data_IF_871577642051
#
_entry.id   IF_871577642051
#
_cell.length_a   1.000
_cell.length_b   1.000
_cell.length_c   1.000
_cell.angle_alpha   90.00
_cell.angle_beta   90.00
_cell.angle_gamma   90.00
#
_symmetry.space_group_name_H-M   'P 1'
#
loop_
_entity.id
_entity.type
_entity.pdbx_description
1 polymer ?
#
# COMPACT_ATOMS: atom_id res chain seq x y z
N UNK A 1 0.05 -20.75 19.23
CA UNK A 1 -0.09 -19.80 18.83
C UNK A 1 -0.28 -18.70 19.97
N UNK A 2 -0.89 -18.74 21.10
CA UNK A 2 -1.04 -17.82 22.21
C UNK A 2 0.08 -17.51 22.44
N UNK A 3 1.42 -18.15 22.55
CA UNK A 3 2.32 -17.54 23.23
C UNK A 3 3.31 -16.65 22.73
N UNK A 4 3.07 -16.67 21.07
CA UNK A 4 3.61 -16.11 20.18
C UNK A 4 3.12 -14.61 19.93
N UNK A 5 1.69 -14.49 20.13
CA UNK A 5 0.64 -13.39 19.69
C UNK A 5 1.21 -12.35 21.06
N UNK A 6 1.07 -12.98 22.09
CA UNK A 6 1.42 -12.42 23.69
C UNK A 6 3.16 -12.27 23.75
N UNK A 7 3.82 -12.37 22.84
CA UNK A 7 4.71 -12.25 22.80
C UNK A 7 5.15 -10.66 22.05
N UNK A 8 4.20 -11.06 21.03
CA UNK A 8 4.58 -9.88 19.74
C UNK A 8 3.72 -8.67 19.55
N UNK A 9 3.27 -8.69 20.86
CA UNK A 9 1.92 -7.57 21.16
C UNK A 9 2.47 -6.10 20.81
N UNK A 10 3.17 -5.97 20.96
CA UNK A 10 3.95 -4.76 21.08
C UNK A 10 4.21 -4.28 19.42
N UNK A 11 4.71 -5.28 18.91
CA UNK A 11 4.72 -4.94 17.26
C UNK A 11 3.47 -5.12 16.94
N UNK A 12 2.62 -5.71 17.42
CA UNK A 12 1.37 -5.74 16.73
C UNK A 12 0.80 -4.46 16.86
N UNK A 13 0.53 -3.94 18.09
CA UNK A 13 0.31 -2.58 18.27
C UNK A 13 0.71 -1.57 17.53
N UNK A 14 2.26 -1.47 17.67
CA UNK A 14 2.76 -0.43 17.17
C UNK A 14 2.63 -0.36 15.21
N UNK A 15 3.03 -1.32 14.97
CA UNK A 15 2.43 -1.49 13.27
C UNK A 15 1.29 -1.38 13.38
N UNK A 16 -0.01 -1.29 14.03
CA UNK A 16 -1.29 -1.42 13.88
C UNK A 16 -1.31 0.59 13.77
N UNK A 17 -0.81 0.75 15.22
CA UNK A 17 -0.85 2.25 15.07
C UNK A 17 -0.32 3.01 13.77
N UNK A 18 1.25 2.22 13.11
CA UNK A 18 1.69 2.98 12.20
C UNK A 18 0.69 2.97 11.01
N UNK A 19 -0.10 1.89 10.34
CA UNK A 19 -1.01 1.94 9.65
C UNK A 19 -2.41 2.36 10.03
N UNK A 20 -2.82 2.62 10.79
CA UNK A 20 -3.60 3.44 10.93
C UNK A 20 -3.43 4.96 10.77
N UNK A 21 -1.99 5.73 10.61
CA UNK A 21 -1.09 6.66 10.56
C UNK A 21 -1.76 6.82 9.18
N UNK A 22 -0.90 5.55 8.57
CA UNK A 22 -0.44 5.87 7.25
C UNK A 22 -1.71 6.08 6.18
N UNK A 23 -2.90 5.09 6.54
CA UNK A 23 -4.16 5.08 5.98
C UNK A 23 -4.95 6.58 6.01
N UNK A 24 -4.94 7.10 7.20
CA UNK A 24 -5.12 8.67 7.58
C UNK A 24 -4.32 9.64 6.67
N UNK A 25 -3.38 9.00 6.50
CA UNK A 25 -2.18 10.26 5.78
C UNK A 25 -2.51 10.03 3.95
N UNK A 26 -2.55 8.67 3.50
CA UNK A 26 -3.01 8.57 2.21
C UNK A 26 -4.45 9.01 1.67
N UNK A 27 -5.64 9.22 2.43
CA UNK A 27 -6.96 9.72 2.21
C UNK A 27 -6.71 11.41 2.35
N UNK A 28 -6.12 11.65 3.31
CA UNK A 28 -5.78 13.26 4.06
C UNK A 28 -4.75 14.06 2.45
N UNK A 29 -3.69 13.49 2.30
CA UNK A 29 -3.22 14.22 1.37
C UNK A 29 -3.76 14.09 0.36
N UNK A 30 -4.35 13.21 -0.52
CA UNK A 30 -4.96 13.54 -1.54
C UNK A 30 -6.18 14.48 -1.46
N UNK A 31 -7.23 14.47 -0.76
CA UNK A 31 -7.71 15.41 -0.36
C UNK A 31 -7.52 16.80 -0.27
N UNK A 32 -6.02 16.88 0.29
CA UNK A 32 -5.39 18.11 0.89
C UNK A 32 -5.15 18.86 -0.44
N UNK A 33 -4.42 18.28 -1.60
CA UNK A 33 -3.91 18.39 -2.82
C UNK A 33 -4.92 19.16 -3.69
N UNK A 34 -6.52 18.28 -3.80
CA UNK A 34 -7.40 18.79 -4.58
C UNK A 34 -7.76 20.82 -3.86
N UNK A 35 -8.26 20.32 -2.73
CA UNK A 35 -8.24 21.77 -1.58
C UNK A 35 -7.41 22.62 -2.17
N UNK A 36 -5.70 22.45 -2.15
CA UNK A 36 -4.84 23.45 -2.39
C UNK A 36 -4.71 24.22 -3.65
N UNK A 37 -5.85 23.17 -4.83
CA UNK A 37 -5.94 23.36 -6.41
C UNK A 37 -4.83 22.96 -6.72
N UNK A 38 -3.92 22.13 -6.50
CA UNK A 38 -2.68 21.07 -6.81
C UNK A 38 -3.54 20.86 -8.56
N UNK A 39 -2.93 21.05 -9.27
CA UNK A 39 -3.17 20.30 -10.72
C UNK A 39 -3.04 18.66 -10.35
N UNK A 40 -4.27 17.69 -10.55
CA UNK A 40 -3.52 16.37 -10.93
C UNK A 40 -2.50 15.93 -11.29
N UNK A 41 -1.68 16.41 -12.29
CA UNK A 41 -0.26 15.99 -12.33
C UNK A 41 0.81 16.09 -11.30
N UNK A 42 0.40 17.50 -10.62
CA UNK A 42 1.36 17.67 -9.81
C UNK A 42 1.18 17.01 -8.50
N UNK A 43 -0.39 16.66 -8.17
CA UNK A 43 -0.37 15.26 -7.53
C UNK A 43 0.12 13.88 -7.48
N UNK A 44 -0.54 13.80 -8.48
CA UNK A 44 0.63 12.60 -9.40
C UNK A 44 2.09 12.05 -8.55
N UNK A 45 2.86 13.28 -9.43
CA UNK A 45 3.88 13.77 -9.20
C UNK A 45 4.42 13.72 -7.53
N UNK A 46 3.60 14.27 -7.07
CA UNK A 46 4.15 13.97 -5.25
C UNK A 46 3.65 13.31 -4.82
N UNK A 47 2.91 12.08 -5.08
CA UNK A 47 2.03 10.91 -4.83
C UNK A 47 3.61 10.16 -4.68
N UNK A 48 4.16 9.76 -5.96
CA UNK A 48 4.64 9.31 -6.51
C UNK A 48 6.13 9.05 -5.71
N UNK A 49 6.32 10.04 -5.01
CA UNK A 49 7.66 10.25 -3.92
C UNK A 49 7.54 9.01 -2.72
N UNK A 50 6.53 8.60 -2.76
CA UNK A 50 6.49 7.36 -1.29
C UNK A 50 7.37 6.45 -1.92
N UNK A 51 6.80 6.07 -3.62
CA UNK A 51 7.15 4.97 -3.76
C UNK A 51 9.23 4.97 -3.95
N UNK A 52 9.38 5.95 -4.42
CA UNK A 52 10.65 6.57 -4.89
C UNK A 52 11.78 5.99 -3.52
N UNK A 53 11.11 6.57 -2.44
CA UNK A 53 11.70 6.54 -1.02
C UNK A 53 11.95 4.98 -0.91
N UNK A 54 10.26 4.38 -0.70
CA UNK A 54 10.45 3.13 -0.20
C UNK A 54 11.21 1.93 -1.63
N UNK A 55 11.37 2.55 -2.45
CA UNK A 55 12.47 1.68 -3.43
C UNK A 55 13.49 2.08 -3.05
N UNK A 56 14.28 2.99 -2.68
CA UNK A 56 15.56 3.65 -2.45
C UNK A 56 15.49 2.95 -0.77
N UNK A 57 14.69 3.13 0.05
CA UNK A 57 14.44 2.39 1.56
C UNK A 57 15.07 0.73 1.32
N UNK A 58 14.21 0.43 0.50
CA UNK A 58 14.33 -1.28 0.54
C UNK A 58 15.42 -1.98 -0.08
N UNK A 59 16.85 -1.05 -0.17
CA UNK A 59 17.95 -1.51 -0.45
C UNK A 59 18.52 -1.32 0.30
N UNK A 60 18.79 -0.22 1.16
CA UNK A 60 19.37 0.70 2.66
C UNK A 60 19.19 -0.10 3.55
N UNK A 61 17.75 -0.21 4.15
CA UNK A 61 17.49 -1.16 5.51
C UNK A 61 18.24 -1.68 5.82
N UNK A 62 18.75 -3.05 5.17
CA UNK A 62 19.26 -3.79 5.79
C UNK A 62 20.57 -3.68 6.15
N UNK A 63 21.13 -2.60 5.50
CA UNK A 63 22.42 -2.15 5.57
C UNK A 63 22.11 -1.44 7.02
N UNK A 64 21.44 -0.50 7.45
CA UNK A 64 21.10 0.58 8.57
C UNK A 64 20.78 -0.75 9.77
N UNK A 65 19.92 -1.77 9.62
CA UNK A 65 19.36 -2.74 10.58
C UNK A 65 20.80 -3.63 11.01
N UNK A 66 21.52 -3.80 10.45
CA UNK A 66 22.71 -4.87 10.88
C UNK A 66 24.06 -3.75 11.71
N UNK A 67 23.83 -2.63 11.25
CA UNK A 67 25.05 -1.65 11.73
C UNK A 67 24.53 -0.94 13.31
N UNK A 68 23.00 -0.77 13.33
CA UNK A 68 22.41 0.02 14.19
C UNK A 68 21.61 -0.71 15.22
N UNK A 69 20.95 -1.82 14.33
CA UNK A 69 20.18 -2.46 15.10
C UNK A 69 18.51 -2.06 14.89
N UNK A 70 18.11 -3.18 14.96
CA UNK A 70 16.03 -3.32 14.85
C UNK A 70 15.46 -1.94 15.36
N UNK A 71 15.26 -1.89 16.76
CA UNK A 71 15.20 -1.56 17.68
C UNK A 71 15.42 0.16 17.40
N UNK A 72 16.62 0.70 16.99
CA UNK A 72 17.22 2.01 16.85
C UNK A 72 16.87 2.51 15.47
N UNK A 73 16.74 1.76 14.42
CA UNK A 73 16.30 2.19 13.09
C UNK A 73 14.83 2.00 13.00
N UNK A 74 13.89 1.26 14.18
CA UNK A 74 12.59 1.50 14.43
C UNK A 74 12.45 2.90 14.55
N UNK A 75 12.53 3.38 15.62
CA UNK A 75 12.61 4.83 16.61
C UNK A 75 12.69 5.62 16.02
N UNK A 76 13.91 5.68 15.03
CA UNK A 76 14.10 6.82 14.20
C UNK A 76 13.44 7.05 13.09
N UNK A 77 12.92 6.22 12.12
CA UNK A 77 12.23 6.03 11.38
C UNK A 77 10.69 5.95 11.58
N UNK A 78 10.29 5.99 12.45
CA UNK A 78 8.75 6.46 12.92
C UNK A 78 8.98 7.78 12.99
N UNK A 79 10.02 8.39 14.17
CA UNK A 79 10.01 9.95 14.65
C UNK A 79 10.00 10.68 13.05
N UNK A 80 11.29 10.27 12.29
CA UNK A 80 11.04 11.30 10.95
C UNK A 80 10.08 11.02 10.46
N UNK A 81 8.76 10.01 10.03
CA UNK A 81 7.58 10.05 9.75
C UNK A 81 6.93 10.93 10.26
N UNK A 82 6.54 10.95 11.68
CA UNK A 82 5.58 11.73 12.40
C UNK A 82 6.07 13.63 12.46
N UNK A 83 7.93 13.41 12.18
CA UNK A 83 7.95 15.07 11.82
C UNK A 83 7.42 15.40 10.40
N UNK A 84 7.58 14.71 9.37
CA UNK A 84 7.61 14.56 8.24
C UNK A 84 6.17 14.91 7.72
N UNK A 85 4.99 14.20 8.33
CA UNK A 85 3.81 15.00 8.31
C UNK A 85 3.36 15.84 8.81
N UNK A 86 3.86 16.94 10.11
CA UNK A 86 3.68 18.07 10.59
C UNK A 86 4.34 18.57 9.19
N UNK A 87 5.11 18.75 8.50
CA UNK A 87 5.84 19.42 7.49
C UNK A 87 5.14 19.75 6.60
N UNK A 88 4.71 18.46 6.59
CA UNK A 88 3.15 18.75 4.98
C UNK A 88 2.10 20.15 5.55
N UNK A 89 1.67 19.85 6.73
CA UNK A 89 1.23 20.87 6.76
C UNK A 89 1.09 22.40 6.90
N UNK A 90 2.47 22.82 7.00
CA UNK A 90 3.40 24.03 7.03
C UNK A 90 4.06 24.78 5.50
N UNK A 91 4.16 23.32 5.02
CA UNK A 91 4.80 23.74 3.41
C UNK A 91 4.27 23.36 2.17
N UNK A 92 3.05 24.39 2.01
CA UNK A 92 2.39 23.96 0.88
C UNK A 92 3.12 24.01 -0.45
N UNK A 93 3.68 22.84 -0.89
CA UNK A 93 3.85 23.09 -2.02
C UNK A 93 4.18 21.69 -3.12
N UNK A 94 3.67 21.13 -3.89
CA UNK A 94 4.05 19.94 -4.74
C UNK A 94 5.15 19.32 -4.89
N UNK A 95 6.38 20.24 -5.04
CA UNK A 95 8.00 19.76 -5.20
C UNK A 95 8.53 19.31 -3.65
N UNK A 96 7.86 20.30 -2.89
CA UNK A 96 8.55 19.99 -0.98
C UNK A 96 7.62 18.98 -0.74
N UNK A 97 6.45 18.38 -1.44
CA UNK A 97 5.28 17.17 -0.49
C UNK A 97 6.36 16.19 -1.11
N UNK A 98 6.37 16.37 -2.52
CA UNK A 98 7.52 15.06 -3.37
C UNK A 98 8.25 15.03 -2.36
N UNK A 99 9.56 15.91 -2.16
CA UNK A 99 10.90 15.01 -0.92
C UNK A 99 10.24 14.98 0.19
N UNK A 100 8.97 15.19 0.72
CA UNK A 100 8.52 14.94 2.26
C UNK A 100 8.30 13.20 2.07
N UNK A 101 7.26 13.23 0.88
CA UNK A 101 6.83 11.99 0.43
C UNK A 101 8.13 10.71 0.25
N UNK A 102 9.36 11.12 -0.22
CA UNK A 102 10.51 10.44 -0.67
C UNK A 102 10.69 9.68 1.08
N UNK A 103 10.63 10.81 2.36
CA UNK A 103 11.38 10.58 3.08
C UNK A 103 9.76 9.85 3.93
N UNK A 104 8.73 9.78 3.57
CA UNK A 104 7.40 9.14 4.24
C UNK A 104 7.88 7.04 3.69
N UNK A 105 7.77 7.29 2.66
CA UNK A 105 8.18 6.02 2.12
C UNK A 105 9.42 5.33 2.07
N UNK A 106 10.58 5.85 2.42
CA UNK A 106 11.75 5.72 2.87
C UNK A 106 11.51 4.44 4.26
N UNK A 107 10.64 5.85 5.00
CA UNK A 107 10.38 5.80 6.96
C UNK A 107 9.11 4.06 6.98
N UNK A 108 9.14 3.92 5.61
CA UNK A 108 7.37 3.05 5.94
C UNK A 108 8.38 1.90 5.58
N UNK A 109 8.78 1.68 4.73
CA UNK A 109 9.66 0.39 4.31
C UNK A 109 10.81 -0.52 5.04
N UNK A 110 11.06 0.55 6.10
CA UNK A 110 12.26 0.83 7.18
C UNK A 110 11.39 -0.32 8.47
N UNK A 111 9.86 0.46 8.77
CA UNK A 111 9.08 -0.09 9.89
C UNK A 111 8.70 -1.52 9.62
N UNK A 112 8.04 -1.49 7.84
CA UNK A 112 7.68 -2.78 7.66
C UNK A 112 8.83 -4.28 7.44
N UNK A 113 9.74 -3.79 7.33
CA UNK A 113 11.61 -4.50 7.14
C UNK A 113 11.69 -5.26 8.40
N UNK A 114 11.09 -4.13 9.64
CA UNK A 114 11.71 -4.42 11.04
C UNK A 114 10.86 -5.30 11.54
N UNK A 115 9.74 -5.28 10.97
CA UNK A 115 8.33 -5.74 11.85
C UNK A 115 8.46 -7.20 11.61
N UNK A 116 8.23 -7.64 9.59
CA UNK A 116 8.47 -8.71 9.28
C UNK A 116 9.65 -9.19 9.52
N UNK A 117 10.90 -9.05 9.87
CA UNK A 117 12.25 -9.54 9.97
C UNK A 117 11.87 -10.05 11.53
N UNK A 118 11.37 -9.52 12.58
CA UNK A 118 11.29 -9.69 14.14
C UNK A 118 10.07 -10.88 14.32
N UNK A 119 8.91 -10.94 12.93
CA UNK A 119 8.24 -11.70 13.41
C UNK A 119 8.58 -13.27 12.88
N UNK A 120 9.43 -13.04 11.60
CA UNK A 120 10.10 -14.10 10.87
C UNK A 120 10.87 -15.05 11.80
N UNK A 121 11.91 -13.93 12.38
CA UNK A 121 12.75 -15.20 13.79
C UNK A 121 11.83 -15.31 15.06
N UNK A 122 10.56 -14.98 15.31
CA UNK A 122 9.72 -15.61 16.35
C UNK A 122 9.37 -16.78 16.16
N UNK A 123 8.93 -16.33 14.16
CA UNK A 123 7.68 -17.86 14.02
C UNK A 123 8.72 -19.02 13.78
N UNK A 124 8.20 -20.24 14.24
CA UNK A 124 8.54 -21.65 13.58
C UNK A 124 8.30 -21.62 12.07
N UNK A 125 8.66 -23.20 11.31
CA UNK A 125 8.02 -23.12 10.16
C UNK A 125 6.54 -23.38 10.32
N UNK A 126 6.20 -24.49 11.34
CA UNK A 126 4.64 -24.84 11.39
C UNK A 126 3.62 -23.45 11.94
N UNK A 127 3.78 -22.27 11.91
CA UNK A 127 3.38 -21.11 12.38
C UNK A 127 3.69 -19.84 12.06
N UNK A 128 4.75 -19.86 10.92
CA UNK A 128 4.94 -18.47 10.48
C UNK A 128 3.98 -18.13 8.89
N UNK A 129 3.64 -19.00 8.45
CA UNK A 129 2.42 -18.96 7.89
C UNK A 129 1.19 -18.14 8.14
N UNK A 130 0.68 -18.46 9.97
CA UNK A 130 -0.26 -17.81 10.73
C UNK A 130 0.07 -16.50 11.05
N UNK A 131 1.65 -16.68 12.01
CA UNK A 131 1.71 -15.43 12.15
C UNK A 131 1.56 -14.19 11.30
N UNK A 132 2.11 -14.44 10.04
CA UNK A 132 2.12 -13.44 8.87
C UNK A 132 0.99 -13.02 8.43
N UNK A 133 -0.27 -13.99 8.52
CA UNK A 133 -1.19 -13.92 8.13
C UNK A 133 -1.98 -12.85 9.22
N UNK A 134 -2.24 -13.18 10.51
CA UNK A 134 -2.70 -12.30 12.02
C UNK A 134 -2.22 -10.76 11.34
N UNK A 135 -0.15 -10.50 11.39
CA UNK A 135 0.23 -9.30 10.50
C UNK A 135 -0.52 -8.52 9.74
N UNK A 136 -0.75 -9.13 8.39
CA UNK A 136 -1.62 -8.81 7.51
C UNK A 136 -2.94 -8.39 7.72
N UNK A 137 -3.75 -9.11 8.42
CA UNK A 137 -5.16 -8.51 9.27
C UNK A 137 -5.23 -7.34 9.99
N UNK A 138 -4.02 -7.47 11.18
CA UNK A 138 -3.46 -5.89 11.94
C UNK A 138 -3.17 -5.12 10.58
N UNK A 139 -2.04 -5.10 9.58
CA UNK A 139 -1.89 -3.74 8.91
C UNK A 139 -3.34 -3.05 7.70
N UNK A 140 -3.85 -4.37 7.21
CA UNK A 140 -5.10 -3.66 6.33
C UNK A 140 -6.29 -3.50 7.19
N UNK A 141 -6.65 -3.71 8.28
CA UNK A 141 -7.85 -3.51 9.14
C UNK A 141 -7.50 -2.07 9.71
N UNK A 142 -6.31 -1.95 10.15
CA UNK A 142 -5.76 -0.59 11.01
C UNK A 142 -5.56 0.52 9.75
N UNK A 143 -5.04 0.05 8.42
CA UNK A 143 -4.95 1.00 7.33
C UNK A 143 -6.32 1.55 6.75
N UNK A 144 -7.32 0.74 6.68
CA UNK A 144 -8.97 0.83 6.23
C UNK A 144 -9.62 1.69 7.31
N UNK A 145 -9.28 1.46 8.74
CA UNK A 145 -10.07 2.16 10.01
C UNK A 145 -8.85 3.81 9.89
N UNK A 146 -7.78 3.60 9.57
CA UNK A 146 -7.16 4.84 9.64
C UNK A 146 -7.78 5.90 8.04
N UNK A 147 -8.25 5.58 7.65
CA UNK A 147 -8.77 6.41 6.19
C UNK A 147 -10.10 6.69 6.74
N UNK A 148 -10.91 5.89 7.55
CA UNK A 148 -12.09 6.95 8.19
C UNK A 148 -12.15 8.10 8.97
N UNK A 149 -10.63 8.22 9.68
CA UNK A 149 -10.12 9.10 10.54
C UNK A 149 -10.47 10.22 9.77
N UNK A 150 -10.35 10.96 8.27
CA UNK A 150 -10.91 11.78 7.71
C UNK A 150 -11.88 12.50 8.00
N UNK A 151 -13.22 11.41 8.28
CA UNK A 151 -14.46 12.08 8.69
C UNK A 151 -14.38 12.83 9.85
N UNK A 152 -13.24 12.36 11.15
CA UNK A 152 -13.25 13.20 12.14
C UNK A 152 -12.67 14.44 12.00
N UNK A 153 -11.84 14.57 11.04
CA UNK A 153 -11.18 16.31 11.04
C UNK A 153 -11.76 17.30 9.46
N UNK A 154 -11.25 18.11 9.87
CA UNK A 154 -11.30 19.14 8.62
C UNK A 154 -9.48 19.34 7.81
N UNK A 155 -9.89 18.05 6.35
CA UNK A 155 -8.46 18.17 5.80
C UNK A 155 -8.30 19.86 5.36
N UNK A 156 -8.64 20.96 5.37
CA UNK A 156 -7.89 22.46 4.91
C UNK A 156 -7.11 22.63 6.27
N UNK A 157 -7.25 22.11 7.67
CA UNK A 157 -7.03 22.51 8.80
C UNK A 157 -5.42 21.53 8.84
N UNK A 158 -4.63 22.01 9.95
CA UNK A 158 -3.24 21.81 10.33
C UNK A 158 -3.47 20.50 11.12
N UNK A 159 -4.66 20.21 11.92
CA UNK A 159 -5.16 19.25 13.16
C UNK A 159 -5.20 17.54 12.71
N UNK A 160 -5.76 17.26 10.85
CA UNK A 160 -5.55 16.07 10.89
C UNK A 160 -3.75 15.54 10.70
N UNK A 161 -3.23 16.27 10.38
CA UNK A 161 -1.68 16.24 10.29
C UNK A 161 -0.70 15.96 12.01
N UNK A 162 -1.64 16.62 12.87
CA UNK A 162 -0.99 16.41 14.16
C UNK A 162 -1.53 15.35 14.50
N UNK A 163 -3.09 14.30 14.09
CA UNK A 163 -3.31 13.42 14.38
C UNK A 163 -2.48 12.06 13.62
N UNK A 164 -2.01 12.09 12.65
CA UNK A 164 -1.41 11.54 11.92
C UNK A 164 -0.03 11.08 12.45
N UNK A 165 0.42 12.53 13.04
CA UNK A 165 2.11 12.57 13.65
C UNK A 165 1.60 11.85 15.34
N UNK A 166 0.61 12.18 15.91
CA UNK A 166 0.73 11.42 17.03
C UNK A 166 0.94 10.04 16.78
N UNK A 167 -0.44 9.31 16.20
CA UNK A 167 -0.33 8.08 15.65
C UNK A 167 1.11 7.46 15.41
N UNK A 168 1.70 8.24 14.79
CA UNK A 168 3.13 7.64 14.86
C UNK A 168 4.26 7.95 15.76
N UNK A 169 4.00 8.52 16.58
CA UNK A 169 4.76 8.91 17.80
C UNK A 169 4.24 8.01 18.48
N UNK A 170 2.84 7.51 19.09
CA UNK A 170 2.85 6.67 19.75
C UNK A 170 3.24 5.59 19.40
N UNK A 171 3.08 5.22 18.19
CA UNK A 171 3.44 3.62 17.49
C UNK A 171 4.69 3.31 18.49
N UNK A 172 5.81 4.12 18.84
CA UNK A 172 7.27 3.74 19.30
C UNK A 172 7.03 3.55 20.83
N UNK A 173 5.67 3.72 21.55
CA UNK A 173 5.92 3.40 23.28
C UNK A 173 6.23 1.71 23.39
N UNK A 174 5.25 1.25 22.47
CA UNK A 174 5.02 -0.30 22.38
C UNK A 174 5.95 -1.49 22.51
N UNK A 175 6.74 -0.35 21.39
CA UNK A 175 7.97 -1.55 20.86
C UNK A 175 9.58 -1.10 21.95
N UNK A 176 9.39 0.42 22.46
CA UNK A 176 10.60 0.77 23.29
C UNK A 176 10.58 0.28 25.09
N UNK A 177 8.94 -0.50 25.11
CA UNK A 177 8.51 -0.55 26.14
C UNK A 177 9.25 -2.22 26.23
N UNK A 178 9.12 -3.10 25.43
CA UNK A 178 9.09 -4.34 25.36
C UNK A 178 10.56 -5.00 26.09
N UNK A 179 10.49 -5.93 26.41
CA UNK A 179 11.73 -6.29 27.50
C UNK A 179 12.14 -7.66 26.15
N UNK A 180 11.82 -8.00 25.31
CA UNK A 180 12.07 -8.47 23.83
C UNK A 180 13.43 -7.87 23.32
N UNK A 181 14.84 -8.84 23.30
CA UNK A 181 15.55 -8.35 22.36
C UNK A 181 15.49 -8.62 20.99
N UNK A 182 15.65 -7.95 20.33
CA UNK A 182 15.44 -7.49 19.30
C UNK A 182 16.24 -8.88 18.31
N UNK A 183 15.99 -9.50 16.81
CA UNK A 183 16.55 -10.36 16.02
C UNK A 183 18.07 -10.07 15.79
N UNK A 184 18.61 -11.18 15.40
CA UNK A 184 20.02 -10.63 14.63
C UNK A 184 19.87 -10.36 12.93
N UNK A 185 20.41 -10.29 12.42
CA UNK A 185 20.19 -9.44 11.27
C UNK A 185 20.62 -10.69 10.57
N UNK A 186 20.12 -11.58 9.41
CA UNK A 186 20.78 -12.69 8.74
C UNK A 186 20.85 -12.05 7.42
N UNK A 187 22.37 -12.10 6.56
CA UNK A 187 22.41 -11.80 5.43
C UNK A 187 21.78 -12.50 4.18
N UNK A 188 21.00 -12.23 3.59
CA UNK A 188 19.87 -13.22 2.75
C UNK A 188 20.53 -13.20 1.49
N UNK A 189 20.88 -14.10 1.49
CA UNK A 189 21.76 -14.19 -0.53
C UNK A 189 20.86 -13.89 -2.04
N UNK A 190 20.86 -12.99 -2.02
CA UNK A 190 19.96 -12.66 -3.33
C UNK A 190 20.08 -13.10 -4.45
N UNK A 191 19.29 -13.22 -5.27
CA UNK A 191 18.91 -13.96 -6.65
C UNK A 191 19.55 -12.60 -7.63
N UNK A 192 20.10 -12.69 -8.51
CA UNK A 192 20.19 -11.62 -9.15
C UNK A 192 18.72 -11.53 -10.46
N UNK A 193 19.10 -10.39 -10.59
CA UNK A 193 17.62 -10.03 -11.66
C UNK A 193 17.43 -10.62 -12.87
N UNK A 194 18.44 -10.64 -13.65
CA UNK A 194 18.84 -11.50 -14.75
C UNK A 194 18.29 -12.72 -14.69
N UNK A 195 18.91 -14.03 -13.64
CA UNK A 195 18.08 -15.30 -13.21
C UNK A 195 17.19 -14.89 -13.12
N UNK A 196 16.63 -14.17 -12.44
CA UNK A 196 15.10 -14.54 -12.14
C UNK A 196 13.77 -14.14 -13.32
N UNK A 197 14.53 -13.03 -14.05
CA UNK A 197 13.73 -12.92 -15.57
C UNK A 197 14.16 -14.04 -16.11
N UNK A 198 15.04 -14.65 -16.54
CA UNK A 198 15.11 -15.98 -17.12
C UNK A 198 14.09 -17.26 -16.30
N UNK A 199 13.92 -17.35 -15.38
CA UNK A 199 13.08 -18.26 -14.22
C UNK A 199 12.02 -18.31 -14.53
N UNK A 200 11.56 -17.11 -14.53
CA UNK A 200 10.18 -16.48 -14.87
C UNK A 200 9.79 -14.86 -15.39
N UNK A 201 9.73 -15.05 -16.39
CA UNK A 201 9.90 -13.68 -17.55
C UNK A 201 8.29 -13.15 -17.13
N UNK A 202 7.67 -14.20 -17.02
CA UNK A 202 5.96 -13.72 -16.84
C UNK A 202 5.83 -13.17 -15.51
N UNK A 203 6.22 -13.55 -14.53
CA UNK A 203 6.28 -13.19 -12.90
C UNK A 203 7.10 -11.56 -12.61
N UNK A 204 8.19 -11.36 -13.75
CA UNK A 204 8.89 -10.40 -13.18
C UNK A 204 8.07 -9.04 -14.29
N UNK A 205 8.02 -9.18 -15.08
CA UNK A 205 6.63 -8.43 -16.55
C UNK A 205 5.84 -7.60 -15.50
N UNK A 206 4.67 -9.08 -15.18
CA UNK A 206 3.31 -8.73 -14.30
C UNK A 206 3.76 -8.14 -12.98
N UNK A 207 4.86 -8.43 -12.81
CA UNK A 207 5.29 -7.93 -11.06
C UNK A 207 5.44 -6.42 -11.23
N UNK A 208 5.95 -6.12 -12.43
CA UNK A 208 6.43 -4.21 -12.85
C UNK A 208 5.04 -3.75 -12.99
N UNK A 209 3.94 -4.42 -13.82
CA UNK A 209 2.83 -3.68 -14.37
C UNK A 209 1.77 -3.91 -12.88
N UNK A 210 1.93 -4.79 -12.07
CA UNK A 210 1.07 -4.59 -11.02
C UNK A 210 1.16 -3.56 -10.04
N UNK A 211 3.02 -3.36 -10.22
CA UNK A 211 3.28 -2.34 -9.43
C UNK A 211 2.41 -0.66 -9.75
N UNK A 212 2.61 -1.01 -11.38
CA UNK A 212 2.59 0.58 -11.55
C UNK A 212 1.07 0.75 -11.39
N UNK A 213 -0.05 -0.17 -11.93
CA UNK A 213 -1.13 -0.19 -11.72
C UNK A 213 -1.88 0.06 -9.86
N UNK A 214 -1.13 -0.84 -8.75
CA UNK A 214 -1.41 -0.84 -7.72
C UNK A 214 -1.10 0.34 -6.80
N UNK A 215 0.32 0.92 -7.25
CA UNK A 215 0.11 2.71 -6.73
C UNK A 215 -0.17 3.29 -7.29
N UNK A 216 -0.76 3.56 -8.76
CA UNK A 216 -1.90 4.13 -9.14
C UNK A 216 -3.16 4.24 -8.06
N UNK A 217 -4.03 3.10 -8.08
CA UNK A 217 -4.73 2.44 -6.75
C UNK A 217 -5.17 3.27 -5.93
N UNK A 218 -4.30 2.92 -5.29
CA UNK A 218 -4.07 3.81 -3.56
C UNK A 218 -3.64 5.02 -3.73
N UNK A 219 -2.60 5.44 -4.18
CA UNK A 219 -2.18 6.90 -4.45
C UNK A 219 -3.61 7.85 -5.00
N UNK A 220 -4.14 7.97 -5.78
CA UNK A 220 -4.84 8.63 -6.57
C UNK A 220 -6.91 8.02 -6.53
N UNK A 221 -7.06 7.28 -5.68
CA UNK A 221 -8.58 7.21 -5.48
C UNK A 221 -9.17 8.14 -4.82
N UNK A 222 -8.62 8.54 -3.77
CA UNK A 222 -9.29 9.79 -3.17
C UNK A 222 -8.68 10.90 -4.02
N UNK A 223 -7.86 11.20 -4.35
CA UNK A 223 -8.22 12.48 -5.23
C UNK A 223 -8.88 12.19 -6.65
N UNK A 224 -9.26 10.93 -6.93
CA UNK A 224 -9.86 10.78 -8.10
C UNK A 224 -11.92 11.36 -7.40
N UNK A 225 -12.21 10.96 -6.23
CA UNK A 225 -13.20 10.77 -5.79
C UNK A 225 -13.56 12.55 -5.12
N UNK A 226 -12.33 12.72 -4.93
CA UNK A 226 -12.39 14.48 -4.62
C UNK A 226 -12.66 15.76 -5.61
N UNK A 227 -12.25 14.46 -6.71
CA UNK A 227 -12.15 15.80 -8.42
C UNK A 227 -13.29 15.19 -8.41
N UNK A 228 -14.24 14.46 -8.75
CA UNK A 228 -15.86 14.00 -8.89
C UNK A 228 -16.70 14.70 -7.47
N UNK A 229 -16.22 15.56 -6.64
CA UNK A 229 -16.67 16.37 -5.95
C UNK A 229 -17.49 15.64 -4.53
N UNK A 230 -17.18 13.83 -4.41
CA UNK A 230 -17.42 13.26 -3.52
C UNK A 230 -17.38 13.93 -1.82
N UNK A 231 -18.07 13.73 -1.24
CA UNK A 231 -18.15 14.11 0.28
C UNK A 231 -16.94 13.30 0.89
N UNK A 232 -16.45 14.15 2.07
CA UNK A 232 -15.87 13.79 3.00
C UNK A 232 -16.06 11.92 3.09
N UNK A 233 -17.07 12.13 3.61
CA UNK A 233 -17.84 10.52 4.16
C UNK A 233 -16.82 9.42 2.77
N UNK A 234 -18.07 10.15 1.23
CA UNK A 234 -17.90 8.91 0.36
C UNK A 234 -16.34 8.92 0.07
N UNK A 235 -15.23 10.07 0.09
CA UNK A 235 -13.97 10.03 0.04
C UNK A 235 -13.27 8.48 0.68
N UNK A 236 -13.81 8.75 2.03
CA UNK A 236 -13.45 7.87 3.14
C UNK A 236 -13.84 6.26 2.56
N UNK A 237 -14.64 6.29 2.53
CA UNK A 237 -16.16 4.97 2.64
C UNK A 237 -15.32 4.20 0.77
N UNK A 238 -14.90 4.51 -0.23
CA UNK A 238 -14.45 4.48 -1.60
C UNK A 238 -12.89 3.88 -0.82
N UNK A 239 -12.04 4.64 -0.35
CA UNK A 239 -11.22 3.88 0.16
C UNK A 239 -10.83 3.17 0.69
N UNK A 240 -11.59 2.98 1.79
CA UNK A 240 -11.75 2.19 3.01
C UNK A 240 -12.40 0.55 1.87
N UNK A 241 -13.26 0.62 1.12
CA UNK A 241 -13.67 -0.37 0.07
C UNK A 241 -12.57 -1.11 -0.93
N UNK A 242 -11.86 -0.25 -1.48
CA UNK A 242 -10.77 -0.59 -2.25
C UNK A 242 -9.73 -1.13 -1.08
N UNK A 243 -9.65 -1.07 0.16
CA UNK A 243 -8.20 -1.33 0.77
C UNK A 243 -9.28 -3.04 1.08
N UNK A 244 -10.15 -3.20 2.28
CA UNK A 244 -11.17 -4.10 2.07
C UNK A 244 -11.48 -5.15 1.62
N UNK A 245 -11.67 -4.60 0.31
CA UNK A 245 -12.14 -5.86 -1.30
C UNK A 245 -10.46 -6.52 -1.36
N UNK A 246 -9.92 -5.78 -1.24
CA UNK A 246 -8.13 -6.73 -1.67
C UNK A 246 -8.10 -7.60 -0.22
N UNK A 247 -7.85 -7.07 1.07
CA UNK A 247 -8.10 -7.89 2.74
C UNK A 247 -8.79 -9.11 1.98
N UNK A 248 -9.93 -9.15 1.51
CA UNK A 248 -11.51 -10.51 1.25
C UNK A 248 -10.79 -11.13 0.40
N UNK A 249 -9.86 -10.72 -0.85
CA UNK A 249 -10.35 -11.15 -1.97
C UNK A 249 -8.87 -12.13 -1.90
N UNK A 250 -7.84 -11.73 -1.33
CA UNK A 250 -6.60 -12.43 -0.57
C UNK A 250 -6.92 -14.39 -0.84
N UNK A 251 -7.87 -14.35 0.29
CA UNK A 251 -8.43 -15.78 0.22
C UNK A 251 -8.85 -16.94 -0.71
N UNK A 252 -9.94 -16.42 -1.03
CA UNK A 252 -10.87 -17.15 -2.11
C UNK A 252 -10.20 -16.83 -3.72
N UNK A 253 -9.13 -15.73 -3.74
CA UNK A 253 -8.59 -15.87 -5.45
C UNK A 253 -7.51 -16.61 -5.21
N UNK A 254 -6.93 -16.94 -3.80
CA UNK A 254 -5.72 -17.28 -3.96
C UNK A 254 -6.48 -19.00 -3.93
N UNK A 255 -7.16 -19.57 -3.16
CA UNK A 255 -7.61 -20.73 -3.18
C UNK A 255 -8.13 -21.39 -4.72
N UNK A 256 -8.22 -20.13 -5.75
CA UNK A 256 -8.57 -20.56 -7.07
C UNK A 256 -7.44 -20.74 -7.65
N UNK A 257 -6.05 -20.08 -7.59
CA UNK A 257 -5.02 -20.22 -7.59
C UNK A 257 -4.23 -21.78 -7.33
N UNK A 258 -4.91 -22.38 -6.20
CA UNK A 258 -4.33 -23.71 -5.74
C UNK A 258 -5.00 -24.51 -6.11
N UNK A 259 -5.91 -24.35 -6.94
CA UNK A 259 -7.02 -25.87 -7.65
C UNK A 259 -6.55 -25.18 -9.26
N UNK A 260 -6.33 -24.24 -9.90
CA UNK A 260 -6.34 -23.69 -10.93
C UNK A 260 -4.83 -23.58 -11.72
N UNK A 261 -4.35 -23.73 -13.15
CA UNK A 261 -3.23 -23.12 -13.44
C UNK A 261 -3.25 -21.62 -12.62
N UNK A 262 -2.22 -21.21 -12.55
CA UNK A 262 -2.13 -20.12 -11.62
C UNK A 262 -1.81 -18.75 -12.47
N UNK A 263 -1.65 -19.17 -13.50
CA UNK A 263 -1.34 -18.51 -14.73
C UNK A 263 -2.71 -17.62 -15.53
N UNK A 264 -3.76 -19.10 -15.65
CA UNK A 264 -4.53 -19.11 -16.16
C UNK A 264 -5.80 -17.97 -15.03
N UNK A 265 -5.88 -18.06 -13.96
CA UNK A 265 -6.20 -17.40 -12.78
C UNK A 265 -6.05 -15.81 -12.58
N UNK A 266 -4.66 -15.62 -12.96
CA UNK A 266 -4.16 -14.34 -13.53
C UNK A 266 -4.63 -13.77 -14.10
N UNK A 267 -4.69 -14.39 -15.27
CA UNK A 267 -5.33 -13.74 -16.35
C UNK A 267 -7.21 -13.42 -16.43
N UNK A 268 -7.66 -14.03 -16.00
CA UNK A 268 -8.83 -13.95 -15.91
C UNK A 268 -9.45 -13.27 -14.80
N UNK A 269 -8.98 -12.55 -13.47
CA UNK A 269 -8.37 -11.79 -12.39
C UNK A 269 -8.23 -10.55 -13.12
N UNK A 270 -7.19 -10.45 -14.18
CA UNK A 270 -6.85 -8.95 -14.80
C UNK A 270 -8.12 -8.65 -15.80
N UNK A 271 -9.15 -9.44 -16.07
CA UNK A 271 -10.31 -9.38 -17.32
C UNK A 271 -10.99 -8.92 -16.53
N UNK A 272 -11.65 -10.04 -15.72
CA UNK A 272 -12.87 -9.28 -14.28
C UNK A 272 -12.22 -7.61 -13.51
N UNK A 273 -10.87 -7.27 -13.44
CA UNK A 273 -10.80 -6.38 -12.92
C UNK A 273 -11.50 -5.17 -13.96
N UNK A 274 -10.41 -5.60 -15.58
CA UNK A 274 -10.35 -4.42 -16.35
C UNK A 274 -12.10 -4.21 -16.45
N UNK A 275 -13.11 -5.44 -16.68
CA UNK A 275 -14.23 -4.96 -16.96
C UNK A 275 -14.67 -4.56 -16.06
N UNK A 276 -14.94 -4.81 -14.84
CA UNK A 276 -15.15 -3.92 -13.27
C UNK A 276 -14.74 -2.17 -13.42
N UNK A 277 -13.65 -2.24 -13.80
CA UNK A 277 -13.36 -0.84 -14.18
C UNK A 277 -13.72 0.17 -15.28
N UNK A 278 -14.28 -0.45 -15.91
CA UNK A 278 -15.20 -0.22 -17.07
C UNK A 278 -16.69 0.25 -16.62
N UNK A 279 -17.21 -0.75 -15.73
CA UNK A 279 -18.47 -0.63 -15.56
C UNK A 279 -18.83 0.42 -14.51
N UNK A 280 -17.48 0.62 -13.36
CA UNK A 280 -17.05 2.02 -12.74
C UNK A 280 -17.08 3.39 -13.27
N UNK A 281 -16.51 3.20 -14.40
CA UNK A 281 -17.19 4.49 -15.40
C UNK A 281 -18.51 4.80 -16.04
N UNK A 282 -18.97 3.76 -16.25
CA UNK A 282 -20.49 4.08 -16.78
C UNK A 282 -21.15 4.49 -15.87
N UNK A 283 -21.03 3.77 -14.83
CA UNK A 283 -21.63 4.43 -13.44
C UNK A 283 -21.69 5.97 -12.72
N UNK A 284 -19.81 6.43 -13.21
CA UNK A 284 -19.77 7.59 -13.01
C UNK A 284 -20.95 8.36 -13.76
N UNK A 285 -21.18 8.13 -15.59
CA UNK A 285 -21.70 8.56 -16.63
C UNK A 285 -23.12 9.06 -16.14
N UNK A 286 -23.67 7.96 -15.54
CA UNK A 286 -24.85 8.20 -15.41
C UNK A 286 -25.14 8.95 -13.83
N UNK A 287 -24.30 9.42 -13.14
CA UNK A 287 -24.64 10.08 -12.18
C UNK A 287 -25.05 11.50 -12.20
N UNK A 288 -25.08 12.32 -13.93
CA UNK A 288 -25.76 13.62 -13.53
C UNK A 288 -26.76 13.62 -14.25
N UNK A 289 -27.55 11.98 -14.48
CA UNK A 289 -28.95 12.51 -14.57
C UNK A 289 -30.10 12.30 -13.32
N UNK A 290 -31.17 13.23 -13.45
CA UNK A 290 -32.42 13.80 -12.32
C UNK A 290 -32.42 12.64 -11.35
N UNK A 291 -32.56 11.47 -12.08
CA UNK A 291 -33.17 10.29 -10.83
C UNK A 291 -32.28 8.95 -11.00
N UNK A 292 -31.09 9.17 -11.50
CA UNK A 292 -30.10 8.22 -10.87
C UNK A 292 -29.37 8.25 -9.95
N UNK A 293 -29.18 9.84 -9.57
CA UNK A 293 -27.54 9.84 -7.97
C UNK A 293 -27.82 8.77 -7.37
N UNK A 294 -28.62 8.24 -6.41
CA UNK A 294 -28.50 7.25 -5.42
C UNK A 294 -28.10 6.13 -6.12
N UNK A 295 -28.60 5.72 -7.27
CA UNK A 295 -28.69 4.46 -7.67
C UNK A 295 -27.50 4.30 -8.34
N UNK A 296 -26.52 5.31 -9.19
CA UNK A 296 -25.34 5.65 -9.73
C UNK A 296 -23.89 5.15 -8.87
N UNK A 297 -24.25 6.09 -7.34
CA UNK A 297 -22.99 5.84 -6.39
C UNK A 297 -23.33 5.06 -5.67
N UNK A 298 -24.20 4.00 -6.21
CA UNK A 298 -24.31 2.18 -5.00
C UNK A 298 -23.80 1.72 -6.12
N UNK A 299 -23.62 1.34 -7.08
CA UNK A 299 -23.13 0.93 -8.49
C UNK A 299 -21.57 1.08 -8.84
N UNK A 300 -21.32 3.03 -8.37
CA UNK A 300 -19.92 3.47 -8.56
C UNK A 300 -18.73 2.03 -7.58
N UNK A 301 -19.55 2.06 -6.31
CA UNK A 301 -18.87 1.54 -5.05
C UNK A 301 -18.78 0.10 -5.27
N UNK A 302 -20.25 -0.18 -5.99
CA UNK A 302 -20.10 -1.79 -5.91
C UNK A 302 -19.23 -1.88 -7.35
N UNK A 303 -18.68 -1.61 -8.34
CA UNK A 303 -18.04 -2.14 -9.29
C UNK A 303 -16.35 -1.78 -8.88
N UNK A 304 -16.52 -0.50 -7.77
CA UNK A 304 -14.71 -0.33 -7.70
C UNK A 304 -14.34 -1.13 -6.44
N UNK A 305 -15.15 -1.65 -5.61
CA UNK A 305 -14.78 -2.56 -4.87
C UNK A 305 -14.47 -3.91 -5.70
N UNK A 306 -15.16 -4.33 -6.78
CA UNK A 306 -14.87 -5.56 -7.60
C UNK A 306 -13.75 -5.76 -8.54
N UNK A 307 -13.75 -4.10 -9.02
CA UNK A 307 -12.28 -3.57 -9.25
C UNK A 307 -11.44 -4.15 -8.53
N UNK A 308 -11.04 -3.51 -7.12
CA UNK A 308 -10.11 -3.84 -6.11
C UNK A 308 -10.07 -5.54 -6.03
N UNK A 309 -11.22 -6.06 -5.57
CA UNK A 309 -11.47 -7.55 -5.61
C UNK A 309 -10.46 -8.54 -6.30
N UNK A 310 -10.65 -8.31 -7.69
CA UNK A 310 -9.82 -9.01 -8.89
C UNK A 310 -8.49 -8.42 -9.33
N UNK A 311 -8.42 -7.45 -9.15
CA UNK A 311 -6.86 -6.32 -9.17
C UNK A 311 -5.47 -7.14 -7.60
N UNK A 312 -6.38 -6.31 -6.51
CA UNK A 312 -4.95 -6.85 -5.95
C UNK A 312 -4.42 -7.73 -5.06
N UNK A 313 -5.22 -9.15 -5.45
CA UNK A 313 -4.42 -10.39 -4.90
C UNK A 313 -3.50 -11.05 -6.30
N UNK A 314 -3.56 -10.05 -7.41
CA UNK A 314 -2.51 -10.50 -8.34
C UNK A 314 -0.79 -10.44 -8.09
N UNK A 315 -0.76 -9.11 -7.33
CA UNK A 315 0.72 -9.44 -6.72
C UNK A 315 0.87 -10.99 -6.26
N UNK A 316 0.16 -11.56 -5.63
CA UNK A 316 0.23 -12.91 -4.72
C UNK A 316 0.34 -13.90 -5.49
N UNK A 317 -0.82 -13.81 -6.91
CA UNK A 317 -0.06 -14.70 -7.34
C UNK A 317 0.82 -15.24 -8.69
N UNK A 318 1.03 -13.87 -8.64
CA UNK A 318 2.41 -13.47 -10.17
C UNK A 318 3.55 -14.18 -8.87
N UNK A 319 3.58 -13.94 -7.11
CA UNK A 319 4.75 -14.40 -6.83
C UNK A 319 4.71 -16.06 -6.78
N UNK A 320 3.36 -16.36 -6.13
CA UNK A 320 3.12 -18.12 -6.47
C UNK A 320 3.43 -18.97 -7.11
N UNK A 321 3.13 -18.04 -8.76
CA UNK A 321 3.47 -18.63 -10.29
C UNK A 321 4.98 -18.60 -10.20
N UNK A 322 5.74 -17.85 -9.56
CA UNK A 322 7.34 -17.60 -10.16
C UNK A 322 7.83 -18.39 -9.37
N UNK A 323 7.34 -19.32 -7.35
CA UNK A 323 7.85 -20.02 -6.96
C UNK A 323 8.14 -21.63 -7.27
N UNK A 324 6.38 -21.22 -8.35
CA UNK A 324 6.71 -22.70 -9.05
C UNK A 324 7.52 -23.18 -9.86
N UNK A 325 8.87 -21.98 -10.40
CA UNK A 325 9.63 -22.03 -11.08
C UNK A 325 11.41 -21.93 -10.63
N UNK A 326 11.19 -21.56 -9.42
CA UNK A 326 12.49 -21.34 -8.60
C UNK A 326 12.39 -22.42 -7.83
N UNK A 327 13.79 -22.89 -7.72
CA UNK A 327 13.95 -23.63 -6.23
C UNK A 327 13.97 -22.89 -5.36
N UNK A 328 13.22 -24.22 -4.28
CA UNK A 328 12.53 -24.28 -2.70
C UNK A 328 13.87 -22.93 -2.18
N UNK A 329 14.75 -23.47 -1.90
CA UNK A 329 16.26 -22.84 -1.39
C UNK A 329 16.44 -20.98 -1.56
N UNK A 330 15.71 -20.88 -2.88
CA UNK A 330 15.80 -19.28 -3.62
C UNK A 330 14.49 -18.52 -3.94
N UNK A 331 13.42 -19.50 -2.66
CA UNK A 331 12.07 -18.92 -2.61
C UNK A 331 12.25 -17.33 -2.25
N UNK A 332 12.98 -17.12 -0.68
CA UNK A 332 13.00 -16.04 -0.27
C UNK A 332 13.97 -14.73 -1.00
N UNK A 333 15.21 -15.14 -1.86
CA UNK A 333 15.50 -14.30 -2.94
C UNK A 333 14.62 -13.74 -4.42
N UNK A 334 13.93 -14.88 -4.61
CA UNK A 334 12.65 -14.55 -5.47
C UNK A 334 11.62 -13.53 -5.12
N UNK A 335 11.59 -13.86 -3.87
CA UNK A 335 10.68 -12.63 -3.71
C UNK A 335 10.89 -11.66 -3.54
N UNK A 336 12.28 -11.31 -3.16
CA UNK A 336 12.51 -10.29 -2.79
C UNK A 336 13.06 -9.12 -4.36
N UNK A 337 13.31 -10.07 -5.39
CA UNK A 337 13.54 -9.91 -6.78
C UNK A 337 12.01 -9.11 -7.47
N UNK A 338 10.80 -9.77 -7.13
CA UNK A 338 10.07 -9.78 -7.59
C UNK A 338 9.32 -8.16 -6.87
N UNK A 339 9.44 -8.39 -5.02
CA UNK A 339 8.92 -7.08 -4.90
C UNK A 339 9.43 -5.45 -5.25
N UNK A 340 11.08 -5.93 -5.60
CA UNK A 340 11.74 -5.00 -6.50
C UNK A 340 11.59 -4.47 -8.14
N UNK A 341 10.41 -5.47 -8.52
CA UNK A 341 10.07 -5.47 -9.94
C UNK A 341 9.23 -4.67 -9.52
N UNK A 342 8.20 -5.02 -8.64
CA UNK A 342 6.84 -4.19 -8.37
C UNK A 342 7.43 -2.94 -7.78
N UNK A 343 8.41 -2.23 -7.19
CA UNK A 343 8.79 -1.11 -6.35
C UNK A 343 9.62 -0.28 -8.05
N UNK A 344 9.80 -0.93 -9.07
CA UNK A 344 10.85 -0.22 -9.87
C UNK A 344 9.07 0.08 -10.98
N UNK A 345 7.71 -0.55 -11.34
CA UNK A 345 6.48 -0.05 -11.62
C UNK A 345 5.87 0.88 -10.82
N UNK A 346 5.83 0.69 -9.46
CA UNK A 346 5.40 1.54 -8.68
C UNK A 346 5.35 3.25 -8.03
N UNK A 347 6.36 3.22 -8.63
CA UNK A 347 7.64 4.45 -9.05
C UNK A 347 7.16 5.42 -10.15
N UNK A 348 6.16 5.07 -10.79
CA UNK A 348 5.76 5.56 -12.43
C UNK A 348 4.14 5.53 -12.07
N UNK A 349 3.73 4.64 -11.61
CA UNK A 349 2.02 4.73 -11.47
C UNK A 349 1.20 5.86 -10.62
N UNK A 350 1.62 6.70 -9.93
CA UNK A 350 0.68 7.70 -9.76
C UNK A 350 0.84 8.83 -10.73
N UNK A 351 2.18 9.11 -11.56
CA UNK A 351 2.36 10.02 -11.83
C UNK A 351 1.72 9.86 -13.60
N UNK A 352 1.83 8.66 -14.10
CA UNK A 352 1.29 8.16 -15.36
C UNK A 352 0.20 8.08 -15.37
N UNK A 353 -0.58 7.45 -14.19
CA UNK A 353 -2.22 7.83 -13.85
C UNK A 353 -2.39 8.98 -13.98
N UNK A 354 -1.47 9.80 -13.44
CA UNK A 354 -2.31 11.77 -13.12
C UNK A 354 -2.27 12.08 -14.35
N UNK A 355 -1.34 12.08 -15.63
CA UNK A 355 -0.72 12.51 -16.70
C UNK A 355 -2.35 12.09 -17.58
N UNK A 356 -2.66 10.53 -17.08
CA UNK A 356 -3.68 10.38 -17.85
C UNK A 356 -5.38 10.39 -17.80
N UNK A 357 -5.52 11.17 -16.47
CA UNK A 357 -6.35 12.06 -15.63
C UNK A 357 -6.74 13.56 -16.67
N UNK A 358 -5.52 13.88 -16.77
CA UNK A 358 -5.43 15.24 -17.11
C UNK A 358 -5.44 15.42 -18.59
N UNK A 359 -4.98 14.47 -19.26
CA UNK A 359 -5.38 14.04 -21.17
C UNK A 359 -6.90 13.64 -21.34
N UNK A 360 -7.28 12.80 -20.50
CA UNK A 360 -8.74 12.27 -20.77
C UNK A 360 -9.81 12.70 -19.73
N UNK A 361 -9.60 13.53 -18.49
CA UNK A 361 -10.39 13.80 -17.83
C UNK A 361 -10.41 12.72 -16.49
N UNK A 362 -10.53 12.91 -15.54
CA UNK A 362 -11.11 12.30 -14.14
C UNK A 362 -10.94 10.80 -14.43
N UNK A 363 -12.23 10.59 -15.48
CA UNK A 363 -12.53 8.99 -15.84
C UNK A 363 -11.08 7.87 -16.12
N UNK A 364 -10.24 8.74 -16.39
CA UNK A 364 -8.82 8.49 -16.89
C UNK A 364 -7.86 7.44 -16.29
N UNK A 365 -8.23 7.80 -14.20
CA UNK A 365 -8.00 7.21 -13.55
C UNK A 365 -8.47 5.49 -13.63
N UNK A 366 -9.26 5.19 -14.07
CA UNK A 366 -10.29 3.64 -14.29
C UNK A 366 -9.79 3.21 -15.34
N UNK A 367 -9.40 4.09 -16.68
CA UNK A 367 -8.66 3.91 -18.06
C UNK A 367 -7.23 3.30 -18.00
N UNK A 368 -6.64 3.85 -17.06
CA UNK A 368 -5.47 3.97 -16.74
C UNK A 368 -4.75 2.61 -16.50
#
# INVERSE_FOLDING_TARGET
>A
MDKILKNSWALFTGMGLIMLAHGFQVSLLGVRAVHESFSITATGFMLTGYFVGYFIGARTVPILVSRVGHIRVFAAFASIASIVVLVHSIVINPFTWFVLRVFSGFSMVCLYTIAESWLNDRASNKNRGSVLSIYMIVLFSSMAIGMFFLNFSRPENFQPFILVSLFMSLSLVPILLTKKKAPKFKKIIGMKIKELYEASPFGMVSAVLCGVCHSAMFALIAVYAAAMNFSIFEISFVTFLVAISGAISQWPIGKLSDIYDRRTVTVYSTFAAAFFALCAIFSVGTMHLPDGLASSKFWFYVFTGLYAFFSLPMFALIFAHTNDFVAKEKFVSAGAGLQFAFGMGAMSGPFLCSLFMDFVGENGYFIF
#
